data_IF_678104341483
#
_entry.id   IF_678104341483
#
_cell.length_a   1.000
_cell.length_b   1.000
_cell.length_c   1.000
_cell.angle_alpha   90.00
_cell.angle_beta   90.00
_cell.angle_gamma   90.00
#
_symmetry.space_group_name_H-M   'P 1'
#
loop_
_entity.id
_entity.type
_entity.pdbx_description
1 polymer ?
#
# COMPACT_ATOMS: atom_id res chain seq x y z
N UNK A 1 36.66 62.97 -42.17
CA UNK A 1 36.71 63.95 -43.24
C UNK A 1 38.37 65.43 -42.90
N UNK A 2 37.42 65.50 -41.99
CA UNK A 2 38.31 66.58 -41.25
C UNK A 2 39.49 66.02 -40.85
N UNK A 3 39.99 64.81 -40.27
CA UNK A 3 40.92 64.11 -40.04
C UNK A 3 41.90 64.17 -41.29
N UNK A 4 41.66 63.73 -42.42
CA UNK A 4 42.59 63.69 -43.70
C UNK A 4 43.19 64.71 -44.05
N UNK A 5 42.21 65.94 -43.91
CA UNK A 5 43.06 67.46 -44.54
C UNK A 5 43.92 67.74 -43.51
N UNK A 6 44.12 67.21 -41.74
CA UNK A 6 45.05 67.60 -40.98
C UNK A 6 46.32 66.88 -41.07
N UNK A 7 46.01 66.19 -41.33
CA UNK A 7 47.44 64.50 -41.42
C UNK A 7 48.21 65.28 -43.29
N UNK A 8 47.79 65.23 -44.09
CA UNK A 8 48.55 66.14 -45.22
C UNK A 8 48.87 67.73 -44.97
N UNK A 9 48.04 68.30 -44.29
CA UNK A 9 48.87 69.68 -43.56
C UNK A 9 49.83 69.18 -43.46
N UNK A 10 49.98 68.68 -42.11
CA UNK A 10 51.26 67.93 -41.27
C UNK A 10 52.23 67.42 -42.07
N UNK A 11 52.17 66.52 -43.60
CA UNK A 11 52.59 65.76 -44.18
C UNK A 11 53.75 67.11 -45.06
N UNK A 12 52.97 68.11 -45.76
CA UNK A 12 53.30 69.15 -46.53
C UNK A 12 54.32 70.06 -45.55
N UNK A 13 53.92 70.40 -44.16
CA UNK A 13 55.12 71.23 -43.34
C UNK A 13 56.37 70.42 -43.10
N UNK A 14 56.21 69.07 -43.27
CA UNK A 14 57.08 68.39 -42.88
C UNK A 14 58.13 68.50 -44.00
N UNK A 15 57.82 68.24 -44.99
CA UNK A 15 58.69 68.57 -46.49
C UNK A 15 59.04 69.74 -46.67
N UNK A 16 58.47 70.45 -46.37
CA UNK A 16 58.88 72.24 -46.14
C UNK A 16 60.40 72.37 -45.18
N UNK A 17 59.68 71.69 -44.01
CA UNK A 17 61.30 71.48 -43.28
C UNK A 17 61.97 70.70 -43.63
N UNK A 18 62.45 69.92 -44.23
CA UNK A 18 63.56 68.76 -44.94
C UNK A 18 63.52 68.97 -46.22
N UNK A 19 62.79 70.32 -46.73
CA UNK A 19 63.88 71.27 -48.28
C UNK A 19 64.46 72.22 -47.01
N UNK A 20 64.11 72.87 -46.24
CA UNK A 20 65.16 73.81 -44.92
C UNK A 20 66.30 73.51 -44.44
N UNK A 21 65.70 71.94 -44.04
CA UNK A 21 67.39 71.13 -43.41
C UNK A 21 68.15 70.85 -44.73
N UNK A 22 67.64 70.45 -45.66
CA UNK A 22 68.39 70.14 -46.98
C UNK A 22 69.65 70.69 -47.14
N UNK A 23 69.88 72.19 -47.13
CA UNK A 23 70.77 73.09 -47.56
C UNK A 23 71.84 73.45 -46.42
N UNK A 24 71.84 72.24 -45.43
CA UNK A 24 72.67 72.70 -44.30
C UNK A 24 73.64 71.16 -44.26
N UNK A 25 73.59 70.63 -45.03
CA UNK A 25 74.15 68.91 -45.38
C UNK A 25 74.45 68.84 -46.71
N UNK A 26 75.17 70.04 -47.11
CA UNK A 26 75.70 69.46 -48.44
C UNK A 26 77.00 70.61 -48.09
N UNK A 27 77.82 71.06 -47.20
CA UNK A 27 78.73 71.92 -46.80
C UNK A 27 80.06 70.98 -45.46
N UNK A 28 79.29 69.57 -45.60
CA UNK A 28 79.84 69.05 -44.32
C UNK A 28 80.63 67.86 -45.06
N UNK A 29 80.51 67.08 -45.75
CA UNK A 29 80.83 65.67 -46.27
C UNK A 29 81.39 66.26 -48.14
N UNK A 30 82.70 66.62 -47.50
CA UNK A 30 83.93 66.02 -49.31
C UNK A 30 85.40 66.76 -48.73
N UNK A 31 85.57 65.86 -47.70
CA UNK A 31 87.03 65.66 -46.92
C UNK A 31 87.28 64.35 -46.88
N UNK A 32 87.86 63.70 -48.06
CA UNK A 32 88.67 62.56 -47.70
C UNK A 32 88.65 61.51 -49.34
N UNK A 33 89.70 62.32 -50.07
CA UNK A 33 90.56 61.16 -50.97
C UNK A 33 90.76 62.01 -52.34
N UNK A 34 91.91 62.06 -52.35
CA UNK A 34 92.77 62.73 -53.15
C UNK A 34 93.85 63.63 -52.84
N UNK A 35 95.18 62.50 -52.46
CA UNK A 35 96.51 63.01 -52.46
C UNK A 35 96.82 63.71 -53.74
N UNK A 36 97.63 64.43 -53.67
CA UNK A 36 98.23 65.39 -54.57
C UNK A 36 98.86 66.70 -54.16
N UNK A 37 100.32 66.68 -53.48
CA UNK A 37 100.90 67.51 -53.03
C UNK A 37 100.84 68.82 -54.15
N UNK A 38 101.16 70.38 -53.83
CA UNK A 38 102.04 70.90 -53.99
C UNK A 38 102.21 72.18 -53.46
N UNK A 39 103.35 72.83 -53.04
CA UNK A 39 103.45 73.80 -52.50
C UNK A 39 102.89 75.27 -51.69
N UNK A 40 102.93 75.10 -50.58
CA UNK A 40 102.99 76.24 -49.57
C UNK A 40 103.52 77.28 -50.31
N UNK A 41 102.81 78.91 -50.25
CA UNK A 41 103.33 79.97 -49.87
C UNK A 41 102.10 80.93 -49.97
N UNK A 42 102.01 82.43 -49.18
CA UNK A 42 101.52 83.75 -49.11
C UNK A 42 99.88 83.21 -48.49
N UNK A 43 99.09 83.77 -47.55
CA UNK A 43 99.51 84.96 -47.50
C UNK A 43 99.32 85.49 -46.16
N UNK A 44 99.99 86.09 -45.45
CA UNK A 44 99.89 86.84 -44.14
C UNK A 44 99.33 88.44 -44.17
N UNK A 45 98.79 88.73 -43.74
CA UNK A 45 98.14 90.26 -43.29
C UNK A 45 96.78 90.22 -43.07
N UNK A 46 96.54 91.23 -42.09
CA UNK A 46 96.68 91.71 -40.60
C UNK A 46 95.92 92.26 -39.67
N UNK A 47 95.75 91.88 -38.47
CA UNK A 47 94.78 91.61 -37.14
C UNK A 47 95.56 92.73 -36.00
N UNK A 48 95.73 93.89 -35.80
CA UNK A 48 96.18 94.40 -35.02
C UNK A 48 95.11 95.18 -33.85
N UNK A 49 94.75 94.77 -32.27
CA UNK A 49 94.49 95.60 -31.26
C UNK A 49 93.38 96.73 -31.35
N UNK A 50 92.54 96.04 -30.70
CA UNK A 50 91.98 96.73 -29.75
C UNK A 50 91.36 96.23 -28.12
N UNK A 51 92.06 96.88 -27.24
CA UNK A 51 91.17 95.95 -25.44
C UNK A 51 90.87 97.41 -25.16
N UNK A 52 89.53 96.81 -24.15
CA UNK A 52 89.19 97.62 -23.33
C UNK A 52 89.21 97.35 -21.72
N UNK A 53 89.04 98.23 -21.12
CA UNK A 53 89.38 98.82 -19.97
C UNK A 53 88.85 98.04 -18.33
N UNK A 54 89.47 97.55 -17.45
CA UNK A 54 89.27 96.84 -16.29
C UNK A 54 87.95 96.73 -15.17
N UNK A 55 87.77 98.23 -15.18
CA UNK A 55 86.84 98.24 -14.32
C UNK A 55 84.97 98.31 -15.06
N UNK A 56 85.38 97.15 -16.55
CA UNK A 56 83.86 97.22 -16.97
C UNK A 56 83.93 95.25 -16.89
N UNK A 57 84.55 94.82 -15.58
CA UNK A 57 84.52 93.49 -15.77
C UNK A 57 84.25 93.29 -14.63
N UNK A 58 84.22 93.21 -13.48
CA UNK A 58 83.26 93.55 -12.29
C UNK A 58 81.76 93.27 -12.27
N UNK A 59 80.81 94.40 -12.60
CA UNK A 59 79.98 94.73 -13.41
C UNK A 59 79.13 93.86 -14.53
N UNK A 60 80.46 93.62 -14.88
CA UNK A 60 80.25 92.36 -16.55
C UNK A 60 79.51 90.93 -16.01
N UNK A 61 80.78 90.81 -14.91
CA UNK A 61 80.53 89.75 -14.28
C UNK A 61 79.53 89.03 -12.94
N UNK A 62 78.91 90.33 -12.44
CA UNK A 62 77.87 90.17 -11.85
C UNK A 62 76.42 89.97 -12.67
N UNK A 63 76.45 90.74 -14.16
CA UNK A 63 75.19 90.65 -14.69
C UNK A 63 75.34 89.43 -15.14
N UNK A 64 76.62 88.44 -15.79
CA UNK A 64 76.68 87.35 -16.17
C UNK A 64 76.18 86.57 -15.59
N UNK A 65 76.76 86.61 -14.05
CA UNK A 65 76.39 85.67 -12.96
C UNK A 65 74.65 85.53 -12.58
N UNK A 66 74.55 86.77 -12.34
CA UNK A 66 73.13 86.77 -12.25
C UNK A 66 71.64 86.33 -13.71
N UNK A 67 72.56 86.76 -15.22
CA UNK A 67 71.99 85.74 -15.80
C UNK A 67 72.38 84.06 -15.84
N UNK A 68 73.36 83.72 -15.49
CA UNK A 68 73.13 82.22 -15.35
C UNK A 68 72.73 81.76 -14.11
N UNK A 69 71.83 82.29 -13.19
CA UNK A 69 71.34 81.80 -12.21
C UNK A 69 69.85 82.24 -12.73
N UNK A 70 69.70 82.69 -13.41
CA UNK A 70 68.44 83.07 -14.26
C UNK A 70 68.45 82.12 -15.56
N UNK A 71 69.24 81.73 -15.93
CA UNK A 71 68.95 80.50 -17.15
C UNK A 71 69.29 79.15 -16.23
N UNK A 72 69.82 78.76 -14.71
CA UNK A 72 69.88 77.76 -13.85
C UNK A 72 68.07 77.69 -13.29
N UNK A 73 67.45 78.81 -12.92
CA UNK A 73 66.01 78.85 -12.81
C UNK A 73 65.09 78.13 -13.73
N UNK A 74 65.47 78.98 -15.17
CA UNK A 74 64.56 78.80 -16.11
C UNK A 74 64.53 77.22 -16.44
N UNK A 75 65.98 76.58 -16.57
CA UNK A 75 66.13 75.15 -16.50
C UNK A 75 65.71 74.65 -15.68
N UNK A 76 65.92 74.59 -14.67
CA UNK A 76 65.15 73.87 -13.24
C UNK A 76 63.74 73.81 -13.90
N UNK A 77 63.07 75.39 -13.84
CA UNK A 77 61.51 75.35 -13.93
C UNK A 77 61.34 74.77 -14.92
N UNK A 78 61.32 74.48 -16.12
CA UNK A 78 61.30 73.87 -17.42
C UNK A 78 61.68 72.07 -17.08
N UNK A 79 62.47 71.32 -16.24
CA UNK A 79 62.24 70.82 -15.91
C UNK A 79 61.58 69.79 -15.33
N UNK A 80 61.33 70.43 -14.55
CA UNK A 80 59.90 70.55 -13.70
C UNK A 80 58.60 70.53 -14.27
N UNK A 81 58.35 71.63 -15.04
CA UNK A 81 56.91 71.23 -15.83
C UNK A 81 57.33 70.19 -16.86
N UNK A 82 58.15 69.52 -17.14
CA UNK A 82 58.25 68.20 -17.80
C UNK A 82 58.32 67.25 -16.92
N UNK A 83 58.57 67.19 -16.05
CA UNK A 83 58.25 66.10 -15.21
C UNK A 83 57.08 65.93 -14.43
N UNK A 84 56.23 67.13 -14.46
CA UNK A 84 54.57 67.39 -14.54
C UNK A 84 53.88 66.95 -15.54
N UNK A 85 54.18 66.82 -16.36
CA UNK A 85 53.74 66.76 -17.44
C UNK A 85 53.47 65.10 -18.03
N UNK A 86 54.80 64.66 -18.01
CA UNK A 86 55.25 63.51 -17.71
C UNK A 86 54.50 62.48 -17.06
N UNK A 87 54.31 62.92 -15.81
CA UNK A 87 53.38 62.14 -14.54
C UNK A 87 52.09 62.76 -15.18
N UNK A 88 51.82 63.71 -15.27
CA UNK A 88 50.39 63.74 -15.85
C UNK A 88 49.56 62.66 -17.01
N UNK A 89 50.42 62.38 -17.88
CA UNK A 89 50.50 61.73 -18.85
C UNK A 89 50.48 60.40 -18.63
N UNK A 90 51.68 59.95 -17.63
CA UNK A 90 51.57 58.66 -16.82
C UNK A 90 50.22 58.23 -16.28
N UNK A 91 49.81 59.34 -15.81
CA UNK A 91 48.31 58.63 -14.31
C UNK A 91 47.31 58.78 -15.15
N UNK A 92 47.14 59.36 -16.93
CA UNK A 92 46.37 59.42 -17.69
C UNK A 92 46.23 58.25 -18.09
N UNK A 93 47.67 57.44 -18.95
CA UNK A 93 47.70 56.05 -19.49
C UNK A 93 47.96 54.77 -18.36
N UNK A 94 48.29 55.19 -16.92
CA UNK A 94 47.57 53.89 -15.91
C UNK A 94 46.07 54.20 -15.89
N UNK A 95 45.36 55.13 -15.58
CA UNK A 95 43.83 55.59 -15.08
C UNK A 95 43.31 54.72 -16.56
N UNK A 96 43.37 55.08 -18.04
CA UNK A 96 42.80 53.94 -19.56
C UNK A 96 42.97 53.01 -18.68
N UNK A 97 44.51 52.36 -18.99
CA UNK A 97 44.93 51.07 -18.49
C UNK A 97 43.85 50.10 -17.70
N UNK A 98 43.72 50.90 -16.62
CA UNK A 98 42.73 50.12 -15.58
C UNK A 98 41.13 50.06 -15.84
N UNK A 99 40.67 51.28 -16.58
CA UNK A 99 39.47 50.97 -16.93
C UNK A 99 38.75 50.16 -17.98
N UNK A 100 40.12 49.98 -18.82
CA UNK A 100 39.77 49.17 -19.88
C UNK A 100 39.68 47.70 -19.48
N UNK A 101 41.35 47.07 -18.12
CA UNK A 101 40.83 46.02 -17.51
C UNK A 101 39.74 46.01 -17.04
N UNK A 102 39.22 46.76 -16.38
CA UNK A 102 38.03 46.81 -15.71
C UNK A 102 36.84 46.53 -16.83
N UNK A 103 36.76 46.94 -17.82
CA UNK A 103 36.34 46.45 -18.67
C UNK A 103 35.88 45.27 -19.32
N UNK A 104 37.15 44.77 -19.43
CA UNK A 104 37.53 43.88 -20.20
C UNK A 104 36.86 42.31 -19.27
N UNK A 105 37.46 42.33 -17.70
CA UNK A 105 36.86 41.84 -17.10
C UNK A 105 35.46 41.54 -17.05
N UNK A 106 34.74 42.72 -16.92
CA UNK A 106 33.24 42.43 -16.97
C UNK A 106 32.78 42.06 -18.42
N UNK A 107 32.83 42.44 -19.50
CA UNK A 107 32.74 41.71 -20.71
C UNK A 107 33.60 40.30 -20.38
N UNK A 108 34.32 39.87 -20.04
CA UNK A 108 34.64 37.81 -19.74
C UNK A 108 33.94 37.41 -19.14
N UNK A 109 33.36 38.11 -17.47
CA UNK A 109 32.72 37.60 -16.83
C UNK A 109 30.94 37.33 -17.88
N UNK A 110 30.22 38.55 -18.22
CA UNK A 110 29.36 37.85 -18.66
C UNK A 110 29.34 37.13 -20.12
N UNK A 111 30.01 37.27 -20.97
CA UNK A 111 31.13 35.88 -21.99
C UNK A 111 30.61 34.91 -21.47
N UNK A 112 31.18 34.74 -19.99
CA UNK A 112 31.30 33.19 -19.02
C UNK A 112 29.88 32.70 -19.02
N UNK A 113 29.33 34.22 -18.15
CA UNK A 113 27.51 34.07 -18.11
C UNK A 113 26.47 32.83 -19.00
N UNK A 114 26.97 33.89 -19.91
CA UNK A 114 25.90 33.76 -21.50
C UNK A 114 26.61 32.26 -22.36
N UNK A 115 28.15 31.55 -22.08
CA UNK A 115 28.15 30.58 -22.45
C UNK A 115 28.00 29.42 -21.66
N UNK A 116 27.65 29.43 -20.15
CA UNK A 116 26.87 28.71 -19.42
C UNK A 116 25.20 28.20 -19.78
N UNK A 117 24.72 29.68 -19.69
CA UNK A 117 23.32 29.63 -20.38
C UNK A 117 23.01 28.68 -21.78
N UNK A 118 24.37 28.98 -22.60
CA UNK A 118 24.07 28.32 -23.84
C UNK A 118 23.96 26.54 -23.91
N UNK A 119 25.17 26.46 -22.96
CA UNK A 119 25.46 25.53 -22.42
C UNK A 119 24.08 24.56 -21.66
N UNK A 120 23.63 25.15 -20.87
CA UNK A 120 22.38 24.60 -20.37
C UNK A 120 21.07 24.57 -21.13
N UNK A 121 20.84 25.36 -22.19
CA UNK A 121 20.05 25.28 -23.05
C UNK A 121 20.43 24.31 -23.79
N UNK A 122 21.16 24.02 -24.10
CA UNK A 122 21.76 22.97 -24.86
C UNK A 122 21.47 21.62 -24.44
N UNK A 123 21.58 21.73 -23.65
CA UNK A 123 21.49 20.07 -22.57
C UNK A 123 19.68 20.20 -22.18
N UNK A 124 19.33 20.92 -22.53
CA UNK A 124 17.59 20.97 -22.22
C UNK A 124 17.21 20.34 -23.55
N UNK A 125 17.86 21.47 -24.43
CA UNK A 125 17.11 21.16 -25.87
C UNK A 125 17.41 19.91 -26.39
N UNK A 126 18.50 18.62 -25.79
CA UNK A 126 19.16 17.65 -26.00
C UNK A 126 18.42 16.47 -25.21
N UNK A 127 17.95 17.04 -24.56
CA UNK A 127 17.07 15.68 -23.55
C UNK A 127 15.33 15.80 -24.18
N UNK A 128 14.71 17.32 -24.49
CA UNK A 128 13.47 17.04 -25.26
C UNK A 128 13.71 16.40 -26.34
N UNK A 129 14.82 16.72 -27.23
CA UNK A 129 15.10 15.90 -28.75
C UNK A 129 14.86 14.92 -28.12
N UNK A 130 15.67 13.92 -27.31
CA UNK A 130 15.62 12.10 -27.12
C UNK A 130 14.72 11.84 -26.65
N UNK A 131 13.48 12.94 -25.84
CA UNK A 131 12.28 12.54 -26.12
C UNK A 131 11.33 12.30 -26.67
N UNK A 132 11.34 13.66 -27.86
CA UNK A 132 10.46 14.20 -28.73
C UNK A 132 10.69 12.46 -29.89
N UNK A 133 11.92 11.86 -29.92
CA UNK A 133 12.16 10.52 -31.08
C UNK A 133 11.52 9.05 -30.19
N UNK A 134 11.80 9.20 -28.87
CA UNK A 134 10.92 8.65 -28.46
C UNK A 134 9.52 8.53 -28.44
N UNK A 135 8.29 9.19 -28.69
CA UNK A 135 7.20 9.71 -28.43
C UNK A 135 7.01 9.84 -29.99
N UNK A 136 7.67 9.73 -31.16
CA UNK A 136 7.86 9.75 -32.35
C UNK A 136 7.49 8.47 -32.90
N UNK A 137 8.02 7.23 -32.48
CA UNK A 137 7.20 5.88 -32.71
C UNK A 137 5.64 5.77 -32.21
N UNK A 138 5.21 6.25 -31.12
CA UNK A 138 4.50 6.23 -30.43
C UNK A 138 3.24 6.49 -31.34
N UNK A 139 3.88 8.28 -31.94
CA UNK A 139 2.63 8.71 -32.66
C UNK A 139 2.89 8.06 -34.18
N UNK A 140 4.07 7.46 -34.36
CA UNK A 140 3.46 6.40 -35.66
C UNK A 140 2.59 5.41 -35.84
N UNK A 141 2.89 4.60 -34.45
CA UNK A 141 1.85 3.89 -34.11
C UNK A 141 0.14 3.63 -34.03
N UNK A 142 0.09 5.48 -33.61
CA UNK A 142 -1.23 5.55 -33.90
C UNK A 142 -1.98 6.15 -34.75
N UNK A 143 -0.93 6.67 -35.42
CA UNK A 143 -1.34 7.10 -37.22
C UNK A 143 -1.72 6.28 -37.73
N UNK A 144 -1.03 5.00 -37.46
CA UNK A 144 -0.83 3.93 -38.19
C UNK A 144 -2.42 3.04 -37.65
N UNK A 145 -3.10 3.55 -36.52
CA UNK A 145 -4.28 2.88 -35.75
C UNK A 145 -5.42 3.51 -36.34
N UNK A 146 -5.29 5.22 -36.29
CA UNK A 146 -6.08 5.63 -37.39
C UNK A 146 -6.38 5.26 -38.52
N UNK A 147 -5.42 4.86 -39.30
CA UNK A 147 -5.52 4.67 -40.80
C UNK A 147 -6.18 3.18 -40.93
N UNK A 148 -5.88 2.18 -40.01
CA UNK A 148 -6.33 1.22 -40.17
C UNK A 148 -7.88 0.77 -39.35
N UNK A 149 -8.72 1.81 -38.92
CA UNK A 149 -9.05 1.65 -37.66
C UNK A 149 -10.61 2.83 -38.20
N UNK A 150 -11.48 2.64 -37.17
CA UNK A 150 -12.57 3.63 -37.37
C UNK A 150 -12.50 4.73 -36.71
N UNK A 151 -11.19 4.96 -36.02
CA UNK A 151 -11.51 6.61 -35.27
C UNK A 151 -10.67 7.72 -36.49
N UNK A 152 -11.55 8.79 -35.96
CA UNK A 152 -11.15 10.44 -36.92
C UNK A 152 -9.63 10.56 -36.91
N UNK A 153 -9.19 10.65 -35.40
CA UNK A 153 -7.84 11.32 -35.08
C UNK A 153 -7.36 10.76 -34.19
N UNK A 154 -5.92 10.91 -33.60
CA UNK A 154 -5.50 10.60 -32.35
C UNK A 154 -6.16 10.85 -31.23
N UNK A 155 -6.74 12.32 -31.01
CA UNK A 155 -7.79 12.67 -30.32
C UNK A 155 -8.59 11.63 -29.66
N UNK A 156 -9.44 11.35 -30.88
CA UNK A 156 -10.59 10.59 -30.55
C UNK A 156 -10.40 8.98 -29.86
N UNK A 157 -9.00 8.34 -30.13
CA UNK A 157 -8.47 7.26 -29.93
C UNK A 157 -8.24 7.59 -28.14
N UNK A 158 -7.71 8.49 -28.09
CA UNK A 158 -7.57 9.13 -26.71
C UNK A 158 -8.44 9.69 -25.59
N UNK A 159 -9.48 9.96 -26.38
CA UNK A 159 -10.89 9.93 -25.46
C UNK A 159 -11.76 8.72 -25.36
N UNK A 160 -11.80 7.74 -26.37
CA UNK A 160 -12.23 6.53 -26.42
C UNK A 160 -11.71 5.90 -25.08
N UNK A 161 -10.25 5.70 -25.39
CA UNK A 161 -9.45 5.64 -24.56
C UNK A 161 -9.95 5.63 -22.50
N UNK A 162 -9.85 6.80 -22.72
CA UNK A 162 -9.59 7.36 -21.17
C UNK A 162 -11.46 7.47 -21.11
N UNK A 163 -12.65 7.18 -21.94
CA UNK A 163 -13.85 6.60 -21.68
C UNK A 163 -14.04 5.19 -21.12
N UNK A 164 -13.05 3.84 -22.02
CA UNK A 164 -13.42 2.66 -21.93
C UNK A 164 -11.95 2.29 -20.29
N UNK A 165 -11.69 3.51 -19.87
CA UNK A 165 -10.81 3.42 -18.32
C UNK A 165 -11.73 3.45 -17.30
N UNK A 166 -12.70 4.62 -17.75
CA UNK A 166 -13.69 5.28 -16.42
C UNK A 166 -14.85 4.06 -16.68
N UNK A 167 -15.68 3.60 -17.59
CA UNK A 167 -16.35 2.51 -17.57
C UNK A 167 -15.79 1.54 -17.06
N UNK A 168 -14.91 0.66 -17.28
CA UNK A 168 -13.71 -0.59 -16.27
C UNK A 168 -14.32 -0.17 -15.03
N UNK A 169 -13.56 0.68 -14.61
CA UNK A 169 -13.65 1.28 -13.07
C UNK A 169 -15.12 1.09 -12.69
N UNK A 170 -16.23 1.91 -13.18
CA UNK A 170 -17.54 2.03 -13.10
C UNK A 170 -18.28 0.85 -12.78
N UNK A 171 -17.82 0.23 -13.90
CA UNK A 171 -18.60 -1.39 -13.85
C UNK A 171 -17.78 -2.43 -12.76
N UNK A 172 -16.63 -2.48 -12.66
CA UNK A 172 -15.61 -3.10 -11.36
C UNK A 172 -16.58 -2.89 -9.89
N UNK A 173 -16.31 -1.26 -9.67
CA UNK A 173 -17.04 -0.82 -8.33
C UNK A 173 -18.78 -1.58 -8.47
N UNK A 174 -19.76 -1.04 -8.98
CA UNK A 174 -20.50 -1.79 -9.05
C UNK A 174 -20.84 -3.27 -9.17
N UNK A 175 -20.42 -4.09 -10.10
CA UNK A 175 -20.23 -5.52 -9.74
C UNK A 175 -19.55 -5.41 -8.20
N UNK A 176 -18.80 -5.28 -7.45
CA UNK A 176 -18.14 -5.23 -6.49
C UNK A 176 -19.09 -5.56 -5.27
N UNK A 177 -20.45 -4.38 -4.89
CA UNK A 177 -21.36 -4.08 -4.49
C UNK A 177 -22.45 -5.86 -4.59
N UNK A 178 -22.94 -6.38 -6.28
CA UNK A 178 -23.57 -6.82 -6.00
C UNK A 178 -23.31 -8.62 -5.73
N UNK A 179 -21.81 -8.56 -6.05
CA UNK A 179 -20.65 -9.58 -5.21
C UNK A 179 -21.08 -9.90 -3.79
N UNK A 180 -20.81 -8.89 -2.99
CA UNK A 180 -21.19 -8.35 -1.52
C UNK A 180 -22.73 -9.10 -1.18
N UNK A 181 -23.65 -8.42 -1.99
CA UNK A 181 -25.15 -9.15 -1.59
C UNK A 181 -25.33 -10.42 -2.12
N UNK A 182 -24.62 -11.10 -3.03
CA UNK A 182 -24.80 -12.24 -3.48
C UNK A 182 -24.03 -13.49 -2.21
N UNK A 183 -22.54 -12.87 -2.11
CA UNK A 183 -22.01 -13.51 -0.69
C UNK A 183 -23.12 -13.58 0.70
N UNK A 184 -23.70 -12.42 0.68
CA UNK A 184 -24.30 -12.52 2.09
C UNK A 184 -25.68 -13.65 1.84
N UNK A 185 -26.49 -13.45 0.42
CA UNK A 185 -27.86 -14.00 0.20
C UNK A 185 -27.71 -15.47 -0.04
N UNK A 186 -25.98 -16.24 -0.02
CA UNK A 186 -25.82 -17.49 -0.06
C UNK A 186 -25.49 -17.60 1.22
N UNK A 187 -24.70 -17.10 2.30
CA UNK A 187 -24.13 -17.35 3.41
C UNK A 187 -25.69 -17.68 4.37
N UNK A 188 -26.53 -16.07 4.07
CA UNK A 188 -27.97 -17.03 4.69
C UNK A 188 -28.95 -17.94 4.06
N UNK A 189 -28.91 -18.27 3.21
CA UNK A 189 -29.76 -20.01 2.24
C UNK A 189 -28.81 -20.91 2.84
N UNK A 190 -27.55 -21.12 3.32
CA UNK A 190 -26.73 -21.94 3.75
C UNK A 190 -27.21 -21.87 5.33
N UNK A 191 -27.48 -21.08 6.13
CA UNK A 191 -28.04 -20.95 7.30
C UNK A 191 -29.08 -21.74 7.46
N UNK A 192 -30.09 -21.22 7.04
CA UNK A 192 -31.36 -21.52 6.84
C UNK A 192 -31.49 -22.82 6.10
N UNK A 193 -30.81 -23.22 5.36
CA UNK A 193 -30.39 -25.16 5.04
C UNK A 193 -30.28 -25.97 6.28
N UNK A 194 -29.15 -25.46 7.01
CA UNK A 194 -28.61 -26.14 7.86
C UNK A 194 -29.63 -26.19 8.89
N UNK A 195 -30.48 -24.74 9.61
CA UNK A 195 -31.52 -25.01 10.39
C UNK A 195 -32.80 -26.15 10.05
N UNK A 196 -32.91 -26.30 8.54
CA UNK A 196 -34.10 -27.31 8.20
C UNK A 196 -33.54 -28.24 7.99
N UNK A 197 -32.16 -29.09 7.97
CA UNK A 197 -31.43 -29.69 7.98
C UNK A 197 -31.71 -30.47 9.63
N UNK A 198 -31.24 -29.37 10.66
CA UNK A 198 -31.68 -29.98 11.76
C UNK A 198 -32.69 -30.14 12.49
N UNK A 199 -33.53 -29.35 11.99
CA UNK A 199 -35.42 -29.65 12.22
C UNK A 199 -35.62 -30.88 12.05
N UNK A 200 -35.14 -31.46 10.83
CA UNK A 200 -35.25 -33.00 10.21
C UNK A 200 -34.92 -33.83 10.58
N UNK A 201 -33.56 -33.47 10.89
CA UNK A 201 -33.11 -34.22 12.09
C UNK A 201 -33.63 -34.59 13.19
N UNK A 202 -34.06 -33.61 14.04
CA UNK A 202 -35.13 -34.04 15.29
C UNK A 202 -36.05 -34.64 14.87
N UNK A 203 -37.32 -34.23 13.86
CA UNK A 203 -38.25 -35.13 13.76
C UNK A 203 -38.29 -36.31 13.42
N UNK A 204 -37.27 -36.81 12.51
CA UNK A 204 -36.96 -37.92 12.61
C UNK A 204 -36.21 -38.73 13.66
N UNK A 205 -35.30 -38.35 15.06
CA UNK A 205 -34.92 -38.81 16.15
C UNK A 205 -36.81 -38.96 16.93
N UNK A 206 -37.43 -38.19 16.81
CA UNK A 206 -38.62 -38.52 17.61
C UNK A 206 -39.94 -39.16 17.21
N UNK A 207 -39.53 -39.55 15.78
CA UNK A 207 -39.98 -40.36 14.85
C UNK A 207 -39.78 -42.20 15.75
N UNK A 208 -38.65 -42.19 15.57
CA UNK A 208 -37.88 -43.60 16.01
C UNK A 208 -38.15 -43.35 17.08
N UNK A 209 -38.05 -42.73 18.48
CA UNK A 209 -38.72 -42.43 19.72
C UNK A 209 -39.76 -43.49 19.93
N UNK A 210 -40.82 -42.57 19.06
CA UNK A 210 -42.28 -42.84 19.49
C UNK A 210 -42.34 -44.04 18.70
N UNK A 211 -41.44 -44.78 17.87
CA UNK A 211 -41.70 -46.10 17.13
C UNK A 211 -41.37 -47.03 18.41
N UNK A 212 -40.31 -46.53 18.66
CA UNK A 212 -39.85 -47.75 20.34
C UNK A 212 -40.76 -47.67 21.05
N UNK A 213 -41.26 -46.62 21.55
CA UNK A 213 -42.03 -46.57 22.56
C UNK A 213 -43.98 -47.52 22.32
N UNK A 214 -43.98 -47.50 20.60
CA UNK A 214 -44.90 -48.02 20.29
C UNK A 214 -44.53 -49.81 20.18
N UNK A 215 -43.55 -50.17 19.75
CA UNK A 215 -43.27 -51.52 19.73
C UNK A 215 -42.72 -52.48 21.69
N UNK A 216 -42.53 -51.16 22.28
CA UNK A 216 -42.24 -51.77 23.66
C UNK A 216 -44.12 -52.22 24.04
N UNK A 217 -44.77 -51.17 23.76
CA UNK A 217 -46.66 -51.13 24.11
C UNK A 217 -47.04 -52.52 23.46
N UNK A 218 -46.37 -52.69 22.26
CA UNK A 218 -47.18 -53.82 21.44
C UNK A 218 -46.06 -55.27 22.44
N UNK A 219 -44.78 -55.19 22.75
CA UNK A 219 -44.52 -56.01 23.51
C UNK A 219 -45.33 -56.36 24.64
N UNK A 220 -45.49 -55.31 25.42
CA UNK A 220 -45.97 -55.64 26.79
C UNK A 220 -47.29 -56.21 26.55
N UNK A 221 -48.55 -55.70 25.51
CA UNK A 221 -49.72 -56.28 25.19
C UNK A 221 -49.56 -58.02 24.95
N UNK A 222 -48.53 -58.35 24.23
CA UNK A 222 -48.50 -59.45 23.97
C UNK A 222 -47.97 -60.19 25.17
N UNK A 223 -46.96 -59.80 25.86
CA UNK A 223 -46.77 -60.33 27.36
C UNK A 223 -48.09 -60.60 28.34
N UNK A 224 -49.03 -60.01 28.50
CA UNK A 224 -50.17 -59.89 28.65
C UNK A 224 -51.23 -60.69 27.88
N UNK A 225 -51.41 -60.62 27.05
CA UNK A 225 -52.09 -61.65 26.29
C UNK A 225 -51.65 -63.42 27.02
N UNK A 226 -50.54 -63.27 26.78
CA UNK A 226 -49.59 -64.86 27.06
C UNK A 226 -50.40 -64.91 28.27
N UNK A 227 -50.17 -63.82 29.68
CA UNK A 227 -50.24 -64.20 31.23
C UNK A 227 -51.99 -64.31 31.12
N UNK A 228 -52.35 -63.64 30.34
CA UNK A 228 -54.36 -64.27 30.31
C UNK A 228 -54.84 -65.50 29.96
N UNK A 229 -54.18 -66.11 29.11
CA UNK A 229 -54.75 -67.00 28.34
C UNK A 229 -54.09 -68.25 29.46
N UNK A 230 -52.73 -68.31 30.18
CA UNK A 230 -52.98 -69.48 30.76
C UNK A 230 -53.66 -69.09 32.59
N UNK A 231 -53.80 -67.73 32.53
CA UNK A 231 -55.02 -67.71 33.63
C UNK A 231 -56.31 -68.32 33.33
N UNK A 232 -56.61 -68.70 32.05
CA UNK A 232 -57.87 -68.50 31.36
C UNK A 232 -57.61 -70.23 31.50
N UNK A 233 -56.70 -70.68 30.88
CA UNK A 233 -56.34 -71.98 30.78
C UNK A 233 -56.32 -72.79 32.38
N UNK A 234 -55.62 -72.22 33.21
CA UNK A 234 -55.55 -72.73 34.92
C UNK A 234 -57.74 -72.45 35.30
N UNK A 235 -57.90 -71.42 34.79
CA UNK A 235 -59.68 -71.44 35.88
C UNK A 235 -60.24 -72.89 34.35
N UNK A 236 -60.13 -72.91 33.26
CA UNK A 236 -60.72 -73.95 32.48
C UNK A 236 -60.26 -75.40 33.26
N UNK A 237 -59.18 -75.46 33.51
CA UNK A 237 -58.51 -76.82 34.15
C UNK A 237 -59.69 -76.97 35.58
N UNK A 238 -59.71 -75.81 36.22
CA UNK A 238 -60.56 -76.00 37.50
C UNK A 238 -61.45 -76.18 37.16
N UNK A 239 -62.52 -75.79 36.46
CA UNK A 239 -63.68 -76.06 36.22
C UNK A 239 -64.09 -77.13 35.91
N UNK A 240 -63.15 -77.53 35.04
CA UNK A 240 -63.51 -79.03 34.50
C UNK A 240 -63.16 -80.03 35.91
N UNK A 241 -61.88 -79.76 36.76
CA UNK A 241 -62.11 -80.61 38.29
C UNK A 241 -63.13 -81.05 39.38
N UNK A 242 -63.78 -79.13 39.48
CA UNK A 242 -65.18 -78.99 40.26
C UNK A 242 -66.27 -79.71 39.63
N UNK A 243 -66.33 -79.70 37.79
CA UNK A 243 -67.04 -80.67 37.28
C UNK A 243 -67.60 -82.18 37.49
N UNK A 244 -65.83 -82.35 37.58
CA UNK A 244 -65.43 -83.88 37.67
C UNK A 244 -66.15 -84.15 39.13
N UNK A 245 -65.57 -83.67 40.07
CA UNK A 245 -66.18 -83.70 41.39
C UNK A 245 -67.17 -83.82 41.93
N UNK A 246 -68.00 -83.00 41.56
CA UNK A 246 -69.41 -83.00 41.33
C UNK A 246 -70.18 -83.83 40.78
N UNK A 247 -69.47 -84.54 39.47
CA UNK A 247 -70.26 -85.37 38.98
C UNK A 247 -69.86 -86.82 39.93
N UNK A 248 -68.49 -86.98 40.94
CA UNK A 248 -68.18 -87.54 41.43
C UNK A 248 -69.41 -88.18 42.50
N UNK A 249 -69.34 -87.22 43.45
CA UNK A 249 -70.32 -86.56 44.49
C UNK A 249 -71.91 -86.87 44.16
N UNK A 250 -72.24 -86.69 42.72
CA UNK A 250 -73.47 -86.95 42.64
C UNK A 250 -74.06 -88.34 42.22
N UNK A 251 -72.79 -89.16 41.56
CA UNK A 251 -72.73 -90.45 41.16
C UNK A 251 -73.23 -91.46 42.78
N UNK A 252 -71.90 -90.68 43.79
CA UNK A 252 -71.88 -91.05 44.58
C UNK A 252 -73.25 -91.37 45.53
N UNK A 253 -73.90 -89.83 45.74
CA UNK A 253 -75.35 -89.61 46.24
C UNK A 253 -76.64 -90.91 45.64
N UNK A 254 -76.48 -90.95 44.56
CA UNK A 254 -77.15 -91.63 43.73
C UNK A 254 -77.06 -93.23 43.83
N UNK A 255 -75.68 -93.57 44.06
CA UNK A 255 -75.86 -95.04 44.05
C UNK A 255 -76.20 -95.06 45.92
N UNK A 256 -76.11 -94.04 46.87
CA UNK A 256 -76.08 -94.50 48.43
C UNK A 256 -77.96 -94.10 48.42
N UNK A 257 -78.42 -93.17 47.86
CA UNK A 257 -80.22 -93.19 47.34
C UNK A 257 -80.80 -94.68 47.02
N UNK A 258 -79.92 -94.63 46.16
CA UNK A 258 -80.69 -96.41 45.52
C UNK A 258 -80.85 -97.57 46.67
N UNK A 259 -80.10 -97.54 47.86
CA UNK A 259 -79.98 -98.18 48.50
C UNK A 259 -80.76 -98.07 49.95
N UNK A 260 -80.74 -96.75 50.21
CA UNK A 260 -81.45 -96.38 51.72
C UNK A 260 -82.50 -95.44 51.73
N UNK A 261 -83.47 -94.91 50.27
CA UNK A 261 -84.70 -94.19 49.89
C UNK A 261 -84.89 -93.20 50.91
N UNK A 262 -84.25 -92.43 51.00
CA UNK A 262 -84.26 -90.87 51.40
C UNK A 262 -85.46 -90.05 51.32
N UNK A 263 -86.08 -89.82 52.76
CA UNK A 263 -87.00 -88.68 52.66
C UNK A 263 -86.84 -87.02 52.11
N UNK A 264 -86.51 -87.42 51.15
CA UNK A 264 -86.87 -85.95 50.15
C UNK A 264 -85.91 -85.31 48.66
N UNK A 265 -86.49 -84.57 47.62
CA UNK A 265 -85.71 -84.87 46.81
C UNK A 265 -84.71 -83.16 46.75
N UNK A 266 -83.45 -83.77 46.57
CA UNK A 266 -82.21 -82.65 46.34
C UNK A 266 -82.35 -82.50 45.17
N UNK A 267 -81.82 -81.34 44.45
CA UNK A 267 -81.75 -81.07 43.23
C UNK A 267 -80.25 -81.65 42.64
N UNK A 268 -80.39 -81.75 41.54
CA UNK A 268 -79.30 -82.60 40.57
C UNK A 268 -77.90 -81.74 40.85
N UNK A 269 -77.79 -80.36 41.56
CA UNK A 269 -77.08 -79.45 41.02
C UNK A 269 -76.19 -78.94 42.01
N UNK A 270 -77.39 -79.34 43.23
CA UNK A 270 -76.52 -79.25 44.57
C UNK A 270 -76.07 -80.08 44.99
N UNK A 271 -74.58 -79.62 45.19
CA UNK A 271 -73.67 -81.15 45.79
C UNK A 271 -72.96 -81.30 46.92
N UNK A 272 -73.39 -79.54 47.56
CA UNK A 272 -72.79 -79.38 48.89
C UNK A 272 -74.30 -80.21 49.78
N UNK A 273 -75.46 -80.14 49.23
CA UNK A 273 -76.68 -80.79 49.99
C UNK A 273 -76.68 -82.44 49.67
N UNK A 274 -75.93 -82.72 48.54
CA UNK A 274 -76.02 -83.91 48.25
C UNK A 274 -74.73 -84.68 49.51
N UNK A 275 -73.84 -84.14 49.43
CA UNK A 275 -72.71 -84.74 50.52
C UNK A 275 -73.05 -84.89 52.02
N UNK A 276 -73.74 -83.70 52.00
CA UNK A 276 -74.23 -83.56 53.25
C UNK A 276 -74.93 -84.46 53.85
N UNK A 277 -76.09 -84.94 52.95
CA UNK A 277 -77.04 -86.07 53.38
C UNK A 277 -76.40 -87.56 52.94
N UNK A 278 -75.35 -87.60 52.24
CA UNK A 278 -74.42 -88.77 52.43
C UNK A 278 -73.50 -88.67 53.72
N UNK A 279 -73.42 -87.98 54.29
CA UNK A 279 -72.35 -87.53 55.72
C UNK A 279 -73.25 -87.40 56.97
N UNK A 280 -74.83 -87.41 56.90
CA UNK A 280 -75.62 -87.21 57.88
C UNK A 280 -76.55 -88.41 58.47
N UNK A 281 -75.40 -89.31 58.53
CA UNK A 281 -75.92 -90.73 58.92
C UNK A 281 -74.97 -91.12 60.55
N UNK A 282 -76.10 -91.29 61.38
CA UNK A 282 -75.60 -91.64 62.93
C UNK A 282 -76.20 -92.94 63.60
N UNK A 283 -75.12 -93.71 64.09
CA UNK A 283 -73.59 -93.49 64.77
C UNK A 283 -73.74 -94.94 65.19
N UNK A 284 -73.05 -95.42 66.66
CA UNK A 284 -71.57 -94.83 67.00
C UNK A 284 -70.75 -96.17 67.73
N UNK A 285 -69.19 -96.05 67.89
CA UNK A 285 -68.54 -96.50 69.28
C UNK A 285 -67.39 -96.37 68.86
N UNK A 286 -66.28 -96.92 69.96
CA UNK A 286 -65.31 -95.68 70.16
C UNK A 286 -63.47 -96.01 70.11
N UNK A 287 -62.83 -94.90 69.63
CA UNK A 287 -61.42 -94.78 70.35
C UNK A 287 -60.21 -94.17 70.19
N UNK A 288 -60.21 -92.79 71.04
CA UNK A 288 -58.86 -92.14 71.32
C UNK A 288 -57.98 -91.97 70.51
N UNK A 289 -58.47 -90.26 70.10
CA UNK A 289 -57.72 -89.25 71.23
C UNK A 289 -56.14 -88.71 70.08
N UNK A 290 -56.23 -87.52 69.49
CA UNK A 290 -54.75 -86.38 69.99
C UNK A 290 -54.90 -86.31 68.79
N UNK A 291 -55.00 -84.79 68.37
CA UNK A 291 -54.62 -83.44 69.20
C UNK A 291 -53.14 -82.96 68.02
N UNK A 292 -53.20 -81.85 67.86
CA UNK A 292 -52.15 -80.55 66.90
C UNK A 292 -52.74 -79.56 65.84
N UNK A 293 -53.59 -78.86 66.51
CA UNK A 293 -53.25 -77.57 66.30
C UNK A 293 -52.46 -77.10 65.48
N UNK A 294 -53.47 -75.32 65.23
CA UNK A 294 -53.39 -74.14 64.12
C UNK A 294 -52.01 -74.42 63.36
N UNK A 295 -52.34 -73.85 61.78
CA UNK A 295 -51.27 -72.98 61.22
C UNK A 295 -51.97 -71.94 60.22
N UNK A 296 -52.87 -70.70 60.32
CA UNK A 296 -53.00 -70.00 59.90
C UNK A 296 -51.31 -69.47 58.96
N UNK A 297 -51.57 -69.73 57.48
CA UNK A 297 -50.31 -68.41 56.48
C UNK A 297 -51.49 -67.89 55.74
N UNK A 298 -51.64 -66.64 56.10
CA UNK A 298 -52.19 -66.04 54.73
C UNK A 298 -51.18 -65.60 54.72
N UNK A 299 -50.41 -65.19 53.03
CA UNK A 299 -49.99 -64.79 52.37
C UNK A 299 -50.71 -63.93 51.14
N UNK A 300 -50.89 -62.63 51.40
CA UNK A 300 -51.45 -61.65 50.33
C UNK A 300 -50.04 -60.76 49.64
N UNK A 301 -50.35 -60.27 48.55
CA UNK A 301 -48.88 -60.21 47.83
C UNK A 301 -48.14 -58.95 48.14
N UNK A 302 -47.17 -58.66 48.39
CA UNK A 302 -45.92 -58.03 48.88
C UNK A 302 -45.40 -57.59 47.11
N UNK A 303 -45.95 -56.46 46.55
CA UNK A 303 -44.68 -55.47 46.14
C UNK A 303 -43.74 -55.05 46.20
N UNK A 304 -42.53 -54.41 45.81
CA UNK A 304 -41.98 -53.17 46.49
C UNK A 304 -41.37 -52.51 44.90
N UNK A 305 -40.47 -51.81 44.45
CA UNK A 305 -41.41 -50.34 45.17
C UNK A 305 -41.41 -49.24 43.78
N UNK A 306 -42.22 -48.51 43.51
CA UNK A 306 -42.22 -47.27 42.76
C UNK A 306 -40.68 -46.56 43.18
N UNK A 307 -39.71 -46.69 42.33
CA UNK A 307 -38.75 -45.45 42.67
C UNK A 307 -38.86 -44.34 41.35
N UNK A 308 -39.15 -43.39 42.28
CA UNK A 308 -39.48 -41.90 41.36
C UNK A 308 -37.91 -41.85 40.73
N UNK A 309 -37.05 -42.29 40.16
CA UNK A 309 -35.85 -41.41 39.81
C UNK A 309 -36.11 -40.08 38.87
N UNK A 310 -35.74 -39.38 39.75
CA UNK A 310 -35.88 -37.72 39.24
C UNK A 310 -34.29 -37.79 39.18
N UNK A 311 -33.82 -37.30 38.26
CA UNK A 311 -32.52 -36.23 37.88
C UNK A 311 -32.78 -34.72 37.07
N UNK A 312 -32.64 -33.95 38.69
CA UNK A 312 -32.95 -32.65 38.14
C UNK A 312 -31.84 -32.47 38.30
N UNK A 313 -31.32 -30.86 37.45
CA UNK A 313 -29.95 -30.38 37.23
C UNK A 313 -29.17 -30.45 36.19
N UNK A 314 -28.79 -29.60 35.41
CA UNK A 314 -28.03 -30.08 34.67
C UNK A 314 -28.12 -28.36 33.80
N UNK A 315 -28.59 -27.17 34.18
CA UNK A 315 -28.27 -26.07 33.22
C UNK A 315 -26.86 -25.45 33.26
N UNK A 316 -26.69 -25.86 31.61
CA UNK A 316 -25.32 -25.38 31.06
C UNK A 316 -25.09 -25.42 29.58
N UNK A 317 -25.36 -24.40 28.72
CA UNK A 317 -25.06 -22.91 28.50
C UNK A 317 -26.21 -22.19 27.59
N UNK A 318 -25.85 -20.86 27.69
CA UNK A 318 -26.06 -20.08 26.77
C UNK A 318 -24.64 -19.78 26.06
N UNK A 319 -24.88 -19.77 24.89
CA UNK A 319 -24.10 -18.22 23.97
C UNK A 319 -24.93 -17.82 22.19
#
# INVERSE_FOLDING_TARGET
MKEVRLMEKVVEEKEEVRKVGGCWDMAGRAGGALEGGRSRQGVALAVAAVSPSPWCCQAFMERMEALAEQWRHLHARRAQLKAHENERLRTQALKKAREEKEQNTKKESELLGAKRELEALTKQHQKLSKKLVKYSLFKRYLENVVENSQFRDIEDIISFYKALVRTRKDVVQSQWGHRQLTEQATVLLQQLRAEREAEALQGRNELVQLQESLDRARSDILQWEGRWAELQDRAARKAVELKSLSMAIHSLFQAASTQLQPKGKVAAGDSHRQLDMVKAEPAPCPGKAAGMVLSKRGDSPTEPPFSPGVPGHGEWWGH
#
